data_IF_501350051903
#
_entry.id   IF_501350051903
#
_cell.length_a   1.000
_cell.length_b   1.000
_cell.length_c   1.000
_cell.angle_alpha   90.00
_cell.angle_beta   90.00
_cell.angle_gamma   90.00
#
_symmetry.space_group_name_H-M   'P 1'
#
loop_
_entity.id
_entity.type
_entity.pdbx_description
1 polymer ?
#
# COMPACT_ATOMS: atom_id res chain seq x y z
N UNK A 1 26.16 -9.58 29.52
CA UNK A 1 25.81 -10.33 28.11
C UNK A 1 24.14 -10.35 28.18
N UNK A 2 23.78 -9.36 27.24
CA UNK A 2 22.36 -9.24 27.40
C UNK A 2 21.90 -11.10 26.59
N UNK A 3 21.33 -11.77 27.52
CA UNK A 3 20.46 -12.90 26.90
C UNK A 3 19.48 -12.79 25.84
N UNK A 4 19.14 -12.86 24.69
CA UNK A 4 17.93 -12.55 23.78
C UNK A 4 16.61 -13.14 24.67
N UNK A 5 15.15 -12.46 24.39
CA UNK A 5 14.64 -13.28 24.72
C UNK A 5 14.62 -14.76 24.77
N UNK A 6 14.63 -15.30 23.28
CA UNK A 6 14.75 -16.40 22.92
C UNK A 6 15.73 -16.87 22.47
N UNK A 7 16.66 -17.02 23.35
CA UNK A 7 18.04 -17.82 24.73
C UNK A 7 17.09 -18.76 25.40
N UNK A 8 15.75 -18.34 25.68
CA UNK A 8 15.02 -19.21 26.94
C UNK A 8 14.54 -20.66 26.17
N UNK A 9 14.70 -21.78 26.46
CA UNK A 9 14.41 -22.82 26.15
C UNK A 9 12.70 -22.62 25.51
N UNK A 10 13.01 -22.54 23.77
CA UNK A 10 12.09 -22.49 23.15
C UNK A 10 11.23 -23.80 22.79
N UNK A 11 9.89 -23.55 22.60
CA UNK A 11 8.71 -24.76 22.58
C UNK A 11 9.06 -25.39 21.15
N UNK A 12 9.70 -27.04 21.73
CA UNK A 12 10.02 -27.79 20.41
C UNK A 12 9.00 -27.97 19.51
N UNK A 13 8.67 -27.48 18.37
CA UNK A 13 7.85 -27.67 17.75
C UNK A 13 7.65 -28.29 16.50
N UNK A 14 7.12 -29.48 15.99
CA UNK A 14 7.75 -30.46 14.83
C UNK A 14 7.70 -29.62 13.49
N UNK A 15 8.05 -29.90 12.84
CA UNK A 15 7.84 -29.54 10.71
C UNK A 15 6.03 -29.36 10.64
N UNK A 16 5.35 -29.97 11.15
CA UNK A 16 3.83 -30.27 10.96
C UNK A 16 3.05 -29.22 11.93
N UNK A 17 3.59 -28.89 12.92
CA UNK A 17 2.96 -27.89 13.77
C UNK A 17 3.46 -26.73 13.40
N UNK A 18 4.84 -26.31 12.69
CA UNK A 18 5.07 -24.92 11.99
C UNK A 18 4.54 -25.04 10.83
N UNK A 19 4.36 -26.12 10.01
CA UNK A 19 3.42 -25.89 8.49
C UNK A 19 2.37 -25.19 9.03
N UNK A 20 1.63 -25.99 10.05
CA UNK A 20 0.02 -25.44 10.16
C UNK A 20 -0.19 -23.86 11.04
N UNK A 21 0.96 -23.61 11.85
CA UNK A 21 1.17 -22.49 12.15
C UNK A 21 1.00 -21.33 11.03
N UNK A 22 2.01 -21.65 9.82
CA UNK A 22 1.96 -21.01 8.50
C UNK A 22 0.95 -20.62 8.22
N UNK A 23 0.21 -21.79 7.45
CA UNK A 23 -0.93 -21.75 7.25
C UNK A 23 -1.99 -21.68 7.41
N UNK A 24 -2.25 -21.09 9.35
CA UNK A 24 -2.94 -20.02 9.78
C UNK A 24 -2.85 -18.83 9.47
N UNK A 25 -1.49 -18.49 10.02
CA UNK A 25 -1.19 -17.05 9.48
C UNK A 25 -1.60 -16.86 8.10
N UNK A 26 -1.37 -17.42 7.47
CA UNK A 26 -2.16 -17.08 5.61
C UNK A 26 -3.22 -17.04 5.72
N UNK A 27 -4.43 -17.89 6.15
CA UNK A 27 -5.73 -18.44 6.71
C UNK A 27 -6.41 -16.51 7.13
N UNK A 28 -5.82 -16.47 8.01
CA UNK A 28 -6.01 -15.33 9.07
C UNK A 28 -6.09 -13.92 8.33
N UNK A 29 -5.03 -13.78 7.56
CA UNK A 29 -4.69 -12.72 6.49
C UNK A 29 -5.77 -12.77 5.42
N UNK A 30 -6.39 -13.54 5.02
CA UNK A 30 -6.68 -13.55 3.91
C UNK A 30 -8.21 -13.86 3.87
N UNK A 31 -8.70 -14.33 5.37
CA UNK A 31 -10.12 -14.22 6.09
C UNK A 31 -10.31 -12.67 6.59
N UNK A 32 -9.45 -11.28 6.76
CA UNK A 32 -9.59 -10.28 6.95
C UNK A 32 -9.73 -9.60 5.39
N UNK A 33 -9.06 -9.59 4.75
CA UNK A 33 -9.33 -9.11 3.18
C UNK A 33 -10.30 -9.36 2.58
N UNK A 34 -11.09 -10.66 2.69
CA UNK A 34 -12.44 -11.58 2.60
C UNK A 34 -13.61 -10.44 2.85
N UNK A 35 -13.33 -10.50 4.37
CA UNK A 35 -14.55 -9.65 5.45
C UNK A 35 -14.49 -8.30 5.11
N UNK A 36 -13.11 -7.52 4.53
CA UNK A 36 -12.87 -5.83 4.18
C UNK A 36 -13.90 -6.18 3.28
N UNK A 37 -13.50 -7.03 1.91
CA UNK A 37 -14.55 -6.64 0.59
C UNK A 37 -15.86 -6.67 0.88
N UNK A 38 -16.35 -7.72 1.86
CA UNK A 38 -18.17 -7.41 1.96
C UNK A 38 -18.56 -6.49 2.70
N UNK A 39 -17.40 -5.33 3.36
CA UNK A 39 -18.17 -4.38 4.12
C UNK A 39 -17.86 -2.92 3.30
N UNK A 40 -16.64 -3.14 2.33
CA UNK A 40 -16.00 -2.23 1.54
C UNK A 40 -17.51 -1.57 0.66
N UNK A 41 -18.01 -0.02 0.95
CA UNK A 41 -18.58 0.34 0.07
C UNK A 41 -18.11 1.49 -0.57
N UNK A 42 -19.15 2.61 -0.73
CA UNK A 42 -19.46 3.96 -1.29
C UNK A 42 -17.96 4.91 -0.75
N UNK A 43 -17.55 4.42 0.40
CA UNK A 43 -16.24 5.10 0.78
C UNK A 43 -14.91 4.90 -0.30
N UNK A 44 -14.98 3.83 -0.80
CA UNK A 44 -13.57 3.31 -1.75
C UNK A 44 -13.93 4.47 -2.72
N UNK A 45 -15.22 4.19 -3.56
CA UNK A 45 -15.43 4.96 -4.31
C UNK A 45 -15.39 6.58 -5.01
N UNK A 46 -15.69 6.80 -3.29
CA UNK A 46 -15.67 8.05 -2.60
C UNK A 46 -13.99 8.78 -2.92
N UNK A 47 -13.06 7.41 -2.09
CA UNK A 47 -11.48 7.77 -2.43
C UNK A 47 -11.27 7.85 -3.56
N UNK A 48 -11.43 7.30 -4.36
CA UNK A 48 -10.74 6.45 -5.79
C UNK A 48 -10.96 7.94 -6.88
N UNK A 49 -12.26 8.72 -6.41
CA UNK A 49 -13.10 9.86 -7.43
C UNK A 49 -12.15 11.40 -6.59
N UNK A 50 -11.76 11.24 -5.29
CA UNK A 50 -10.43 11.86 -4.65
C UNK A 50 -9.90 12.45 -5.28
N UNK A 51 -8.83 10.83 -5.83
CA UNK A 51 -7.89 11.02 -6.47
C UNK A 51 -7.83 11.15 -7.95
N UNK A 52 -8.70 10.39 -8.41
CA UNK A 52 -9.44 10.57 -9.45
C UNK A 52 -8.96 12.18 -10.08
N UNK A 53 -10.20 12.96 -9.54
CA UNK A 53 -9.92 14.31 -9.30
C UNK A 53 -9.01 15.58 -8.96
N UNK A 54 -8.17 15.04 -8.31
CA UNK A 54 -6.93 15.53 -7.89
C UNK A 54 -5.88 16.14 -9.26
N UNK A 55 -5.44 17.33 -9.35
CA UNK A 55 -4.79 17.96 -10.24
C UNK A 55 -3.05 17.95 -9.82
N UNK A 56 -2.89 17.67 -8.42
CA UNK A 56 -1.64 17.86 -8.39
C UNK A 56 -0.91 15.98 -7.89
N UNK A 57 -0.32 15.61 -7.02
CA UNK A 57 -0.09 14.63 -6.56
C UNK A 57 -0.35 13.79 -5.37
N UNK A 58 -0.85 12.57 -4.77
CA UNK A 58 -0.72 11.92 -4.18
C UNK A 58 0.00 11.80 -2.90
N UNK A 59 -0.19 12.39 -1.69
CA UNK A 59 0.79 12.54 -0.72
C UNK A 59 0.15 11.39 0.19
N UNK A 60 0.96 10.03 0.39
CA UNK A 60 0.85 9.45 1.10
C UNK A 60 1.30 9.42 2.42
N UNK A 61 0.89 9.70 3.49
CA UNK A 61 1.33 10.13 4.75
C UNK A 61 0.96 8.47 5.88
N UNK A 62 2.21 8.07 6.62
CA UNK A 62 2.38 7.04 7.55
C UNK A 62 3.03 7.19 8.41
N UNK A 63 3.93 5.98 9.28
CA UNK A 63 4.52 5.75 10.40
C UNK A 63 4.79 4.35 10.80
N UNK A 64 6.30 3.62 10.67
CA UNK A 64 6.08 2.47 11.05
C UNK A 64 5.83 1.81 10.08
N UNK A 65 5.37 0.55 10.86
CA UNK A 65 5.00 -0.34 9.39
C UNK A 65 4.03 0.26 8.43
N UNK A 66 2.88 1.01 8.96
CA UNK A 66 1.75 1.42 8.30
C UNK A 66 2.80 2.81 7.27
N UNK A 67 3.53 2.87 7.64
CA UNK A 67 4.62 3.92 7.07
C UNK A 67 5.13 2.89 5.50
N UNK A 68 5.44 1.93 5.97
CA UNK A 68 6.15 0.76 4.91
C UNK A 68 5.20 0.78 3.59
N UNK A 69 3.95 0.21 4.31
CA UNK A 69 2.91 -0.08 4.08
C UNK A 69 2.64 1.26 2.92
N UNK A 70 2.56 1.92 3.43
CA UNK A 70 2.00 3.89 2.41
C UNK A 70 3.75 3.88 1.51
N UNK A 71 4.49 3.56 1.31
CA UNK A 71 5.69 3.40 0.51
C UNK A 71 5.32 2.38 -0.68
N UNK A 72 4.77 1.51 -0.37
CA UNK A 72 4.53 0.61 -1.57
C UNK A 72 3.55 1.01 -2.12
N UNK A 73 2.36 1.73 -1.28
CA UNK A 73 0.91 1.95 -2.17
C UNK A 73 1.17 3.14 -2.73
N UNK A 74 2.00 4.32 -2.56
CA UNK A 74 2.84 5.26 -3.14
C UNK A 74 3.74 5.05 -4.55
N UNK A 75 4.50 4.02 -4.60
CA UNK A 75 4.98 3.41 -5.55
C UNK A 75 3.93 2.53 -6.59
N UNK A 76 2.74 2.01 -6.25
CA UNK A 76 1.81 1.35 -6.71
C UNK A 76 1.02 2.29 -7.92
N UNK A 77 0.74 3.28 -6.69
CA UNK A 77 0.27 4.41 -7.69
C UNK A 77 0.92 5.36 -8.92
N UNK A 78 2.20 5.22 -8.15
CA UNK A 78 2.81 6.38 -9.16
C UNK A 78 3.39 5.69 -10.72
N UNK A 79 3.81 4.11 -10.40
CA UNK A 79 3.84 3.02 -11.43
C UNK A 79 2.66 2.61 -12.29
N UNK A 80 1.30 3.01 -11.88
CA UNK A 80 0.03 3.09 -12.62
C UNK A 80 -0.67 4.40 -13.15
N UNK A 81 0.66 5.41 -12.98
CA UNK A 81 0.24 6.80 -13.66
C UNK A 81 -0.33 7.73 -13.06
N UNK A 82 -0.68 7.42 -11.55
CA UNK A 82 -0.88 8.41 -10.78
C UNK A 82 0.22 9.03 -9.64
N UNK A 83 0.71 10.38 -10.29
CA UNK A 83 1.51 10.79 -9.58
C UNK A 83 1.90 10.79 -8.05
N UNK A 84 2.24 10.26 -7.48
CA UNK A 84 2.10 10.19 -5.72
C UNK A 84 3.88 9.98 -5.17
N UNK A 85 3.67 10.27 -4.15
CA UNK A 85 5.46 10.09 -3.04
C UNK A 85 4.66 9.93 -1.67
N UNK A 86 5.81 9.55 -0.79
CA UNK A 86 5.64 9.01 0.30
C UNK A 86 5.76 10.00 1.85
N UNK A 87 5.27 10.45 1.92
CA UNK A 87 5.88 11.10 3.63
C UNK A 87 5.70 10.77 4.86
N UNK A 88 6.78 10.87 5.48
CA UNK A 88 6.65 10.01 6.55
C UNK A 88 5.94 11.21 7.42
N UNK A 89 5.64 10.80 8.90
CA UNK A 89 4.69 11.68 9.38
C UNK A 89 5.53 12.57 10.48
N UNK A 90 6.74 11.91 11.16
CA UNK A 90 7.70 12.65 11.94
C UNK A 90 8.44 14.02 11.08
N UNK A 91 8.64 13.35 10.12
CA UNK A 91 9.87 14.18 9.04
C UNK A 91 8.53 15.43 8.00
N UNK A 92 7.55 14.75 8.67
CA UNK A 92 6.38 16.47 8.36
C UNK A 92 6.33 17.55 9.00
N UNK A 93 6.35 16.63 10.10
CA UNK A 93 6.28 17.98 11.37
C UNK A 93 7.56 18.73 11.47
N UNK A 94 8.82 18.16 10.88
CA UNK A 94 10.19 18.82 10.93
C UNK A 94 10.66 19.61 9.37
N UNK A 95 9.62 19.79 8.64
CA UNK A 95 9.49 20.81 7.19
C UNK A 95 9.60 20.30 6.22
N UNK A 96 8.98 18.58 6.27
CA UNK A 96 8.75 18.06 4.75
C UNK A 96 7.54 18.40 4.42
N UNK A 97 6.49 18.79 5.44
CA UNK A 97 5.24 19.68 4.70
C UNK A 97 5.39 20.95 3.61
N UNK A 98 6.65 21.31 3.49
CA UNK A 98 6.93 22.29 2.49
C UNK A 98 6.52 21.28 1.15
N UNK A 99 6.77 20.25 0.77
CA UNK A 99 6.54 19.67 -0.62
C UNK A 99 4.73 19.20 -0.96
N UNK A 100 4.06 20.00 0.33
CA UNK A 100 2.15 19.55 -0.11
C UNK A 100 2.08 20.83 -0.50
N UNK A 101 1.42 20.88 -2.02
CA UNK A 101 0.83 21.52 -2.32
C UNK A 101 -0.57 21.84 -2.09
N UNK A 102 -1.76 22.92 -2.91
CA UNK A 102 -3.05 23.13 -2.47
C UNK A 102 -3.83 21.82 -3.75
N UNK A 103 -3.05 21.88 -4.77
CA UNK A 103 -3.74 20.66 -5.86
C UNK A 103 -3.30 19.32 -5.43
N UNK A 104 -2.73 18.85 -4.18
CA UNK A 104 -2.50 17.64 -3.92
C UNK A 104 -3.58 17.00 -3.22
N UNK A 105 -4.06 16.10 -3.34
CA UNK A 105 -4.79 14.81 -1.94
C UNK A 105 -4.03 14.37 -1.39
N UNK A 106 -4.09 13.88 -0.19
CA UNK A 106 -3.67 12.71 1.10
C UNK A 106 -4.65 11.85 1.76
N UNK A 107 -3.93 10.54 1.35
CA UNK A 107 -4.17 9.44 2.03
C UNK A 107 -3.16 9.21 3.24
N UNK A 108 -4.46 8.98 4.55
CA UNK A 108 -3.36 8.97 5.73
C UNK A 108 -3.73 7.38 5.95
N UNK A 109 -2.46 7.05 6.55
CA UNK A 109 -2.46 5.68 7.37
C UNK A 109 -1.81 5.29 8.59
N UNK A 110 -2.98 4.99 9.41
CA UNK A 110 -2.76 4.84 10.58
C UNK A 110 -3.87 4.02 11.21
N UNK A 111 -3.19 2.46 11.72
CA UNK A 111 -4.09 1.25 12.13
C UNK A 111 -5.15 2.00 13.70
N UNK A 112 -5.00 2.55 14.45
CA UNK A 112 -5.33 2.94 15.74
C UNK A 112 -6.02 4.55 15.41
N UNK A 113 -5.74 5.08 13.84
CA UNK A 113 -5.94 6.40 13.66
C UNK A 113 -5.29 7.82 14.99
N UNK A 114 -4.80 7.40 15.80
CA UNK A 114 -4.76 8.32 17.23
C UNK A 114 -3.02 8.64 16.74
N UNK A 115 -2.28 7.94 16.32
CA UNK A 115 -1.04 8.52 15.95
C UNK A 115 -0.51 9.78 16.36
N UNK A 116 0.19 10.34 17.11
CA UNK A 116 0.06 11.81 17.34
C UNK A 116 0.81 12.02 16.34
N UNK A 117 2.15 11.66 15.78
CA UNK A 117 2.65 12.61 14.27
C UNK A 117 2.01 12.44 13.50
N UNK A 118 0.74 11.49 13.16
CA UNK A 118 0.20 11.60 11.76
C UNK A 118 -1.48 12.14 12.25
N UNK A 119 -2.18 12.43 13.36
CA UNK A 119 -2.69 13.69 13.86
C UNK A 119 -2.36 14.44 13.71
N UNK A 120 -1.18 15.22 13.90
CA UNK A 120 -0.32 16.51 14.79
C UNK A 120 -0.25 17.41 12.60
N UNK A 121 -0.02 16.57 11.61
CA UNK A 121 -0.40 16.86 10.49
C UNK A 121 -1.23 17.30 9.65
N UNK A 122 -2.46 16.98 10.18
CA UNK A 122 -3.72 17.00 9.50
C UNK A 122 -4.11 18.33 9.05
N UNK A 123 -4.48 19.63 10.71
CA UNK A 123 -4.51 20.92 10.30
C UNK A 123 -3.70 21.51 9.17
N UNK A 124 -2.39 20.99 9.03
CA UNK A 124 -1.58 21.66 7.48
C UNK A 124 -2.90 21.23 6.65
N UNK A 125 -3.31 20.06 5.88
CA UNK A 125 -3.84 19.52 4.96
C UNK A 125 -5.10 20.02 4.70
N UNK A 126 -5.83 20.23 6.05
CA UNK A 126 -7.26 21.18 6.07
C UNK A 126 -6.70 23.09 5.79
N UNK A 127 -5.84 23.49 6.18
CA UNK A 127 -5.76 24.65 5.95
C UNK A 127 -5.62 24.62 4.52
N UNK A 128 -4.59 24.04 3.63
CA UNK A 128 -4.57 24.00 2.30
C UNK A 128 -5.78 23.60 1.36
N UNK A 129 -6.82 23.12 2.19
CA UNK A 129 -7.98 22.90 1.43
C UNK A 129 -7.52 21.18 0.30
N UNK A 130 -6.69 20.75 0.80
CA UNK A 130 -6.48 19.55 0.14
C UNK A 130 -7.05 18.21 0.92
N UNK A 131 -7.85 17.23 -0.45
CA UNK A 131 -8.87 16.42 0.47
C UNK A 131 -7.84 15.28 0.83
N UNK A 132 -8.44 14.40 2.21
CA UNK A 132 -8.04 13.88 3.07
C UNK A 132 -8.61 12.65 3.11
N UNK A 133 -8.06 11.47 2.60
CA UNK A 133 -8.71 10.08 2.47
C UNK A 133 -7.49 8.91 3.74
N UNK A 134 -8.56 8.70 4.56
CA UNK A 134 -8.23 7.67 5.49
C UNK A 134 -7.55 6.31 5.19
N UNK A 135 -6.92 5.39 6.35
CA UNK A 135 -7.12 4.01 6.07
C UNK A 135 -6.42 3.67 7.23
N UNK A 136 -7.88 3.38 8.05
CA UNK A 136 -7.73 2.88 9.56
C UNK A 136 -8.42 2.23 10.22
N UNK A 137 -8.11 1.38 11.39
CA UNK A 137 -9.50 0.45 11.88
C UNK A 137 -9.90 1.28 13.00
N UNK A 138 -9.60 2.55 13.12
CA UNK A 138 -9.94 3.47 14.18
C UNK A 138 -11.07 4.35 13.83
N UNK A 139 -12.39 3.83 13.59
CA UNK A 139 -13.53 4.97 12.58
C UNK A 139 -13.99 5.54 13.23
N UNK A 140 -13.79 5.44 15.05
CA UNK A 140 -13.96 6.67 15.45
C UNK A 140 -13.11 7.99 16.09
N UNK A 141 -11.21 7.46 15.88
CA UNK A 141 -10.16 8.28 15.96
C UNK A 141 -10.74 9.58 14.94
N UNK A 142 -9.14 10.40 15.40
CA UNK A 142 -9.29 12.13 15.09
C UNK A 142 -8.91 11.48 13.47
N UNK A 143 -8.47 10.67 12.84
CA UNK A 143 -7.98 10.74 11.62
C UNK A 143 -8.96 10.28 11.04
N UNK A 144 -10.21 9.45 11.34
CA UNK A 144 -11.20 8.94 10.52
C UNK A 144 -12.48 10.49 10.53
N UNK A 145 -12.63 11.15 12.24
CA UNK A 145 -12.92 12.39 12.06
C UNK A 145 -12.67 13.50 10.93
N UNK A 146 -11.41 13.71 10.51
CA UNK A 146 -10.87 14.70 10.27
C UNK A 146 -10.86 14.23 8.08
N UNK A 147 -11.00 13.28 8.00
CA UNK A 147 -11.42 12.31 6.79
C UNK A 147 -12.02 13.16 5.81
N UNK A 148 -12.07 12.94 4.44
CA UNK A 148 -13.22 13.09 3.76
C UNK A 148 -13.73 12.09 2.99
N UNK A 149 -13.28 10.79 3.16
CA UNK A 149 -13.50 9.79 2.68
C UNK A 149 -12.16 8.41 3.74
N UNK A 150 -13.16 7.42 3.99
CA UNK A 150 -12.51 6.61 5.10
C UNK A 150 -12.71 4.93 4.53
N UNK A 151 -11.52 4.69 4.45
CA UNK A 151 -11.20 3.08 3.92
C UNK A 151 -11.34 2.04 5.38
N UNK A 152 -11.97 1.54 6.03
CA UNK A 152 -12.23 0.67 7.19
C UNK A 152 -11.03 -0.42 7.05
N UNK A 153 -9.63 -0.20 7.62
CA UNK A 153 -8.36 -1.28 7.89
C UNK A 153 -9.07 -2.28 9.30
N UNK A 154 -9.88 -1.97 9.51
CA UNK A 154 -10.40 -2.54 10.48
C UNK A 154 -10.27 -4.30 11.14
N UNK A 155 -9.74 -4.78 12.11
CA UNK A 155 -9.03 -6.32 12.25
C UNK A 155 -10.26 -7.03 13.67
N UNK A 156 -10.41 -8.38 13.08
CA UNK A 156 -10.76 -8.88 14.71
C UNK A 156 -9.62 -8.96 15.37
N UNK A 157 -8.36 -9.87 15.20
CA UNK A 157 -7.07 -9.69 15.44
C UNK A 157 -5.80 -9.64 14.54
N UNK A 158 -4.92 -9.96 15.26
CA UNK A 158 -3.57 -9.73 14.67
C UNK A 158 -3.36 -11.76 14.64
N UNK A 159 -2.91 -12.01 12.97
CA UNK A 159 -2.78 -13.53 13.38
C UNK A 159 -1.66 -13.23 14.06
N UNK A 160 -2.27 -14.19 15.12
CA UNK A 160 -0.88 -14.43 16.87
C UNK A 160 -0.15 -15.32 16.38
N UNK A 161 1.18 -15.69 16.91
CA UNK A 161 1.92 -16.50 17.16
C UNK A 161 0.95 -18.13 17.69
N UNK A 162 0.27 -17.42 18.51
CA UNK A 162 -0.45 -18.30 19.29
C UNK A 162 -2.21 -18.82 18.86
N UNK A 163 -2.46 -17.98 18.28
CA UNK A 163 -3.73 -17.78 17.85
C UNK A 163 -4.26 -18.58 16.60
N UNK A 164 -3.24 -20.18 16.65
CA UNK A 164 -3.64 -21.02 15.19
C UNK A 164 -4.97 -21.90 15.61
N UNK A 165 -5.78 -21.76 16.25
CA UNK A 165 -6.29 -23.27 16.87
C UNK A 165 -7.71 -23.15 16.58
N UNK A 166 -8.78 -21.89 16.57
CA UNK A 166 -10.30 -21.76 16.71
C UNK A 166 -10.72 -20.50 15.59
N UNK A 167 -11.53 -21.25 14.69
CA UNK A 167 -12.22 -20.21 13.66
C UNK A 167 -12.68 -19.36 14.78
N UNK A 168 -13.13 -18.41 14.52
CA UNK A 168 -13.77 -17.15 15.29
C UNK A 168 -14.95 -17.25 14.89
N UNK A 169 -15.97 -16.68 15.58
CA UNK A 169 -17.44 -16.96 15.35
C UNK A 169 -17.84 -15.25 15.22
N UNK A 170 -18.71 -14.95 14.07
CA UNK A 170 -19.02 -13.81 13.85
C UNK A 170 -19.22 -12.50 15.36
N UNK A 171 -18.01 -11.82 15.01
CA UNK A 171 -18.30 -10.82 16.29
C UNK A 171 -17.44 -10.98 17.24
N UNK A 172 -16.82 -11.97 17.76
CA UNK A 172 -15.62 -12.77 18.41
C UNK A 172 -14.64 -11.68 18.25
N UNK A 173 -13.56 -11.20 19.18
CA UNK A 173 -12.39 -11.06 18.79
C UNK A 173 -11.56 -12.53 19.91
N UNK A 174 -10.31 -12.32 19.30
CA UNK A 174 -9.17 -13.69 19.67
C UNK A 174 -8.92 -13.05 20.59
N UNK A 175 -8.90 -13.13 21.72
CA UNK A 175 -8.36 -12.94 23.26
C UNK A 175 -7.40 -13.87 23.98
N UNK A 176 -7.09 -14.92 22.92
CA UNK A 176 -6.23 -15.78 23.28
C UNK A 176 -4.58 -15.22 22.67
N UNK A 177 -5.24 -14.43 21.49
CA UNK A 177 -4.32 -13.60 20.29
C UNK A 177 -3.62 -12.77 21.38
N UNK A 178 -1.92 -12.85 21.22
CA UNK A 178 -1.18 -11.82 21.48
C UNK A 178 -0.74 -10.25 20.85
N UNK A 179 -1.98 -10.32 19.91
CA UNK A 179 -1.85 -8.95 18.97
C UNK A 179 -0.76 -8.27 18.44
N UNK A 180 0.40 -8.62 19.09
CA UNK A 180 1.75 -7.57 19.43
C UNK A 180 1.58 -7.40 18.06
N UNK A 181 2.43 -8.46 16.74
CA UNK A 181 2.51 -7.94 15.59
C UNK A 181 1.28 -7.85 14.67
N UNK A 182 1.76 -6.41 14.30
CA UNK A 182 0.71 -6.36 13.13
C UNK A 182 0.77 -6.61 11.69
N UNK A 183 0.20 -7.93 11.44
CA UNK A 183 0.04 -8.82 10.78
C UNK A 183 -0.83 -8.46 9.35
N UNK A 184 -2.68 -9.34 10.29
CA UNK A 184 -3.25 -8.72 9.19
C UNK A 184 -3.73 -7.05 9.56
N UNK A 185 -3.80 -6.22 9.74
CA UNK A 185 -3.98 -5.30 9.92
C UNK A 185 -2.88 -4.36 8.64
N UNK A 186 -1.38 -5.08 8.90
CA UNK A 186 -1.06 -3.98 7.70
C UNK A 186 -1.18 -4.95 6.05
N UNK A 187 -1.62 -6.17 5.99
CA UNK A 187 -1.32 -6.70 4.91
C UNK A 187 -3.17 -6.00 4.63
N UNK A 188 -3.84 -6.03 5.36
CA UNK A 188 -5.41 -5.36 4.82
C UNK A 188 -5.21 -3.85 4.54
N UNK A 189 -4.30 -3.04 5.03
CA UNK A 189 -4.19 -1.93 4.78
C UNK A 189 -3.40 -1.48 3.32
N UNK A 190 -2.26 -2.49 3.00
CA UNK A 190 -1.64 -3.19 1.56
C UNK A 190 -3.01 -3.50 0.58
N UNK A 191 -3.59 -4.21 0.97
CA UNK A 191 -4.56 -4.50 0.08
C UNK A 191 -5.92 -3.45 -0.10
N UNK A 192 -6.72 -2.59 0.77
CA UNK A 192 -6.92 -1.92 0.30
C UNK A 192 -6.24 -0.12 -0.55
N UNK A 193 -4.88 -0.48 -0.38
CA UNK A 193 -4.82 0.69 -0.99
C UNK A 193 -4.50 0.20 -2.42
N UNK A 194 -4.31 -1.17 -2.85
CA UNK A 194 -3.89 -1.60 -4.00
C UNK A 194 -5.55 -1.72 -4.62
N UNK A 195 -6.66 -2.13 -4.39
CA UNK A 195 -7.80 -1.97 -4.78
C UNK A 195 -7.88 -0.32 -4.92
N UNK A 196 -7.93 1.10 -4.28
CA UNK A 196 -7.75 1.74 -4.53
C UNK A 196 -7.23 2.64 -5.69
N UNK A 197 -5.69 1.98 -5.99
CA UNK A 197 -5.16 2.27 -7.51
C UNK A 197 -5.50 1.34 -8.69
N UNK A 198 -6.01 0.42 -8.39
CA UNK A 198 -6.70 -0.41 -9.50
C UNK A 198 -8.01 0.43 -10.04
N UNK A 199 -8.77 1.20 -9.04
CA UNK A 199 -9.96 1.54 -9.35
C UNK A 199 -9.76 3.06 -10.12
N UNK A 200 -8.70 3.59 -9.43
CA UNK A 200 -8.10 4.97 -10.02
C UNK A 200 -7.35 4.68 -11.46
N UNK A 201 -6.86 3.76 -11.49
CA UNK A 201 -6.42 3.15 -13.00
C UNK A 201 -7.39 3.02 -14.12
N UNK A 202 -8.69 2.37 -13.63
CA UNK A 202 -9.88 2.04 -14.62
C UNK A 202 -10.37 3.31 -14.81
N UNK A 203 -10.69 4.57 -13.89
CA UNK A 203 -11.06 5.95 -13.74
C UNK A 203 -10.33 6.16 -14.72
N UNK A 204 -9.05 6.33 -15.22
CA UNK A 204 -8.12 7.18 -15.82
C UNK A 204 -8.01 6.51 -17.27
N UNK A 205 -8.23 5.29 -17.31
CA UNK A 205 -8.54 4.32 -18.65
C UNK A 205 -7.14 4.10 -19.16
N UNK A 206 -6.08 3.64 -17.91
CA UNK A 206 -4.64 3.66 -18.45
C UNK A 206 -4.41 2.56 -19.29
N UNK A 207 -3.52 2.50 -20.41
CA UNK A 207 -3.52 1.79 -21.37
C UNK A 207 -1.94 1.02 -21.31
N UNK A 208 -1.63 -0.48 -22.10
CA UNK A 208 -0.47 -1.31 -22.13
C UNK A 208 0.34 -0.47 -22.32
N UNK A 209 0.34 0.71 -23.45
CA UNK A 209 1.10 1.56 -23.82
C UNK A 209 1.77 2.66 -22.57
N UNK A 210 0.95 3.43 -22.23
CA UNK A 210 0.83 4.26 -20.71
C UNK A 210 1.84 3.57 -20.12
N UNK A 211 1.64 2.49 -19.48
CA UNK A 211 2.03 1.43 -18.41
C UNK A 211 3.21 1.55 -18.96
N UNK A 212 3.90 1.28 -19.97
CA UNK A 212 4.97 1.07 -20.89
C UNK A 212 6.22 2.36 -20.37
N UNK A 213 5.40 3.72 -20.79
CA UNK A 213 6.41 4.50 -20.51
C UNK A 213 6.89 4.72 -19.20
N UNK A 214 6.07 4.12 -17.82
CA UNK A 214 6.27 4.41 -16.83
C UNK A 214 8.09 3.26 -16.11
N UNK A 215 7.64 2.23 -17.11
CA UNK A 215 8.37 1.20 -17.12
C UNK A 215 9.63 0.86 -18.24
N UNK A 216 9.97 1.59 -18.85
CA UNK A 216 10.70 1.25 -19.97
C UNK A 216 12.01 0.45 -19.77
N UNK A 217 12.42 -0.05 -18.86
CA UNK A 217 13.72 -1.00 -18.63
C UNK A 217 13.03 -2.53 -18.28
N UNK A 218 11.49 -2.51 -18.38
CA UNK A 218 10.80 -3.95 -18.47
C UNK A 218 10.70 -4.40 -19.64
N UNK A 219 10.27 -5.84 -19.16
CA UNK A 219 10.14 -6.69 -20.80
C UNK A 219 9.06 -6.09 -21.82
N UNK A 220 8.01 -5.34 -20.38
CA UNK A 220 6.49 -4.84 -21.88
C UNK A 220 7.27 -3.55 -21.99
N UNK A 221 8.18 -2.67 -21.38
CA UNK A 221 8.53 -1.57 -21.86
C UNK A 221 9.15 -1.87 -23.27
N UNK A 222 10.42 -2.76 -22.89
CA UNK A 222 10.98 -2.73 -24.27
C UNK A 222 10.20 -3.49 -25.22
N UNK A 223 9.21 -3.95 -25.17
CA UNK A 223 8.89 -4.50 -26.07
C UNK A 223 7.59 -3.65 -27.13
N UNK A 224 7.26 -2.73 -26.12
CA UNK A 224 6.29 -1.78 -26.66
C UNK A 224 6.77 -0.18 -26.87
N UNK A 225 7.88 -0.22 -26.62
CA UNK A 225 9.21 1.31 -26.57
C UNK A 225 9.75 0.77 -28.00
N UNK A 226 10.65 -0.07 -28.22
CA UNK A 226 11.87 -0.24 -28.92
C UNK A 226 11.43 0.08 -30.34
N UNK A 227 11.98 0.69 -31.08
CA UNK A 227 11.73 1.08 -32.19
C UNK A 227 12.82 -0.17 -33.18
N UNK A 228 12.66 0.12 -34.39
CA UNK A 228 13.05 -1.16 -35.59
C UNK A 228 14.76 0.13 -35.04
N UNK A 229 14.52 1.12 -35.38
CA UNK A 229 15.67 2.21 -35.72
C UNK A 229 16.71 1.90 -34.20
N UNK A 230 16.08 2.00 -32.88
CA UNK A 230 16.59 1.66 -32.22
C UNK A 230 17.55 0.49 -31.86
N UNK A 231 17.61 -0.70 -32.33
CA UNK A 231 18.25 -1.48 -32.44
C UNK A 231 18.85 -2.18 -33.91
N UNK A 232 18.52 -1.89 -34.90
CA UNK A 232 19.49 -1.92 -36.44
C UNK A 232 20.76 -1.15 -36.65
N UNK A 233 21.45 -2.24 -36.88
CA UNK A 233 22.60 -2.08 -37.11
C UNK A 233 22.66 -0.26 -38.00
N UNK A 234 23.29 0.26 -37.94
CA UNK A 234 23.61 1.49 -39.06
C UNK A 234 24.85 1.82 -39.49
N UNK A 235 25.31 2.55 -40.33
CA UNK A 235 26.88 2.87 -41.00
C UNK A 235 27.57 1.70 -40.80
N UNK A 236 28.65 1.47 -40.38
CA UNK A 236 30.02 0.84 -40.93
C UNK A 236 29.03 -0.63 -39.88
N UNK A 237 28.08 -1.07 -39.49
CA UNK A 237 27.79 -2.17 -38.58
C UNK A 237 26.91 -2.79 -39.52
N UNK A 238 25.97 -2.22 -40.67
CA UNK A 238 25.96 -3.20 -41.62
C UNK A 238 26.29 -3.96 -42.17
N UNK A 239 26.15 -5.37 -42.22
CA UNK A 239 26.59 -5.98 -42.81
C UNK A 239 26.18 -6.12 -44.19
N UNK A 240 27.36 -5.04 -45.25
CA UNK A 240 27.35 -5.41 -46.29
C UNK A 240 28.36 -6.38 -47.23
N UNK A 241 27.43 -6.37 -48.11
CA UNK A 241 28.23 -7.83 -48.73
C UNK A 241 28.20 -7.52 -50.10
N UNK A 242 29.33 -7.27 -51.13
CA UNK A 242 29.72 -7.04 -52.21
C UNK A 242 28.76 -8.12 -53.40
N UNK A 243 27.97 -7.28 -54.50
CA UNK A 243 27.08 -8.08 -55.21
C UNK A 243 27.51 -9.48 -55.60
N UNK A 244 29.43 -9.69 -55.96
CA UNK A 244 30.26 -10.94 -56.41
C UNK A 244 30.66 -12.10 -55.10
N UNK A 245 30.28 -11.97 -53.98
CA UNK A 245 30.45 -12.76 -52.70
C UNK A 245 30.22 -13.98 -53.05
N UNK A 246 30.46 -15.12 -53.64
CA UNK A 246 30.24 -16.40 -53.06
C UNK A 246 29.96 -17.05 -51.83
#
# INVERSE_FOLDING_TARGET
MFCLPWEREGRCLSDVELLETGRGILHAEAAEIERAAQRTGLELVKAARIVHSCTGRLVVVGMGKSGIIGRKIAATLASLGTPSFFLHAAEGSHGDLGMVCRDDAALFISNSGTTAEVVSLLPHFKRLGAPIIAITGGLNSPLAKNADAVLDSSVRSEAGITACATPLEPGERDQDALNLAPLCSTTLQLALGDALAGMVTELRGLRPEDFALFHPGGALGRRLLTRVGDVMGTGEKLPLVGMNVS
#
